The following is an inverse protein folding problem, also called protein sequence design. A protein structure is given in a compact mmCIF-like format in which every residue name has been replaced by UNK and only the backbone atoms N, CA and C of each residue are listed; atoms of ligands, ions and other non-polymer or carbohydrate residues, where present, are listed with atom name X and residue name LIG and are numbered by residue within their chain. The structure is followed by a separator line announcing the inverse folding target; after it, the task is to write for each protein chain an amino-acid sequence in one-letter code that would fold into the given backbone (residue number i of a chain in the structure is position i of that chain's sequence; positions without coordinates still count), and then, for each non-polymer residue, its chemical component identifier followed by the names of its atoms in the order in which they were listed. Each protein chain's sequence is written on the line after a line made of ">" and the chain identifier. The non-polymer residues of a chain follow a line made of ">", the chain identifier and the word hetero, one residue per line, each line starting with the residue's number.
data_IF_279907671405
#
_entry.id   IF_279907671405
#
_cell.length_a   1.000
_cell.length_b   1.000
_cell.length_c   1.000
_cell.angle_alpha   90.00
_cell.angle_beta   90.00
_cell.angle_gamma   90.00
#
_symmetry.space_group_name_H-M   'P 1'
#
loop_
_entity.id
_entity.type
_entity.pdbx_description
1 polymer ?
#
# COMPACT_ATOMS: atom_id res chain seq x y z
N UNK A 1 -30.93 4.02 -94.65
CA UNK A 1 -30.01 2.64 -93.93
C UNK A 1 -29.59 3.52 -92.26
N UNK A 2 -30.17 3.90 -91.02
CA UNK A 2 -29.76 4.12 -90.03
C UNK A 2 -29.17 3.38 -89.21
N UNK A 3 -27.82 3.48 -88.80
CA UNK A 3 -27.33 2.68 -87.71
C UNK A 3 -27.43 3.19 -86.33
N UNK A 4 -27.76 2.74 -85.16
CA UNK A 4 -28.42 2.79 -83.85
C UNK A 4 -26.84 1.90 -83.03
N UNK A 5 -26.56 3.21 -82.80
CA UNK A 5 -25.18 2.73 -81.36
C UNK A 5 -26.00 2.99 -79.93
N UNK A 6 -26.06 1.63 -79.56
CA UNK A 6 -25.96 1.27 -78.54
C UNK A 6 -25.21 1.55 -77.19
N UNK A 7 -25.02 2.67 -76.47
CA UNK A 7 -24.00 3.48 -75.57
C UNK A 7 -24.56 2.02 -74.13
N UNK A 8 -23.70 1.27 -73.41
CA UNK A 8 -23.82 0.14 -72.69
C UNK A 8 -23.11 1.31 -71.17
N UNK A 9 -24.16 1.61 -70.21
CA UNK A 9 -23.61 2.93 -69.21
C UNK A 9 -23.33 1.33 -68.30
N UNK A 10 -21.97 1.07 -67.61
CA UNK A 10 -21.48 0.39 -66.74
C UNK A 10 -21.68 1.32 -65.16
N UNK A 11 -22.80 0.89 -64.39
CA UNK A 11 -22.38 1.34 -63.29
C UNK A 11 -21.57 0.29 -62.17
N UNK A 12 -20.62 1.03 -62.02
CA UNK A 12 -19.81 0.67 -60.64
C UNK A 12 -20.37 1.09 -59.13
N UNK A 13 -20.57 0.29 -58.42
CA UNK A 13 -21.18 0.03 -57.43
C UNK A 13 -19.79 0.10 -56.44
N UNK A 14 -19.46 1.39 -55.83
CA UNK A 14 -18.71 1.42 -55.01
C UNK A 14 -19.22 1.05 -53.57
N UNK A 15 -18.47 -0.26 -53.06
CA UNK A 15 -18.62 -0.81 -51.83
C UNK A 15 -17.77 -0.03 -50.89
N UNK A 16 -18.24 0.86 -50.04
CA UNK A 16 -17.42 1.56 -49.16
C UNK A 16 -17.31 0.41 -47.18
N UNK A 17 -16.49 -0.58 -47.19
CA UNK A 17 -16.34 -1.14 -46.32
C UNK A 17 -15.59 -0.23 -44.79
N UNK A 18 -16.43 -0.05 -44.22
CA UNK A 18 -16.55 0.65 -43.03
C UNK A 18 -15.96 -0.60 -42.19
N UNK A 19 -14.35 -0.22 -42.15
CA UNK A 19 -13.72 -0.66 -40.73
C UNK A 19 -13.97 -0.27 -39.61
N UNK A 20 -14.47 -0.73 -39.11
CA UNK A 20 -14.89 0.12 -37.64
C UNK A 20 -13.10 -0.60 -36.74
N UNK A 21 -12.45 0.53 -36.49
CA UNK A 21 -11.67 0.03 -35.68
C UNK A 21 -12.19 0.61 -34.01
N UNK A 22 -12.02 -0.41 -33.54
CA UNK A 22 -12.97 -0.48 -32.25
C UNK A 22 -11.32 -0.27 -31.37
N UNK A 23 -11.44 0.99 -30.96
CA UNK A 23 -10.32 1.32 -30.14
C UNK A 23 -10.32 0.48 -28.78
N UNK A 24 -9.30 -0.35 -28.72
CA UNK A 24 -9.47 -1.38 -27.50
C UNK A 24 -9.04 -0.03 -26.52
N UNK A 25 -10.01 0.67 -25.26
CA UNK A 25 -9.28 1.21 -24.61
C UNK A 25 -8.30 0.58 -23.84
N UNK A 26 -7.58 0.20 -23.10
CA UNK A 26 -7.16 -0.19 -22.08
C UNK A 26 -7.57 -0.11 -21.03
N UNK A 27 -8.15 -1.24 -20.59
CA UNK A 27 -8.96 -0.87 -19.30
C UNK A 27 -8.17 -0.32 -18.41
N UNK A 28 -8.68 0.70 -17.84
CA UNK A 28 -7.94 1.47 -16.72
C UNK A 28 -7.34 0.47 -15.19
N UNK A 29 -6.30 0.88 -14.97
CA UNK A 29 -5.75 0.24 -14.04
C UNK A 29 -5.51 0.98 -12.27
N UNK A 30 -5.52 0.51 -11.44
CA UNK A 30 -5.39 0.90 -10.15
C UNK A 30 -3.74 0.84 -10.05
N UNK A 31 -2.75 2.13 -9.93
CA UNK A 31 -1.73 1.50 -10.20
C UNK A 31 -1.36 1.71 -8.60
N UNK A 32 -0.25 1.13 -8.23
CA UNK A 32 0.14 1.69 -6.70
C UNK A 32 2.11 1.22 -7.09
N UNK A 33 2.52 1.82 -5.99
CA UNK A 33 3.47 2.39 -6.19
C UNK A 33 4.38 2.36 -4.87
N UNK A 34 5.38 1.35 -4.17
CA UNK A 34 5.73 0.90 -3.05
C UNK A 34 7.44 1.71 -3.07
N UNK A 35 7.34 2.93 -2.77
CA UNK A 35 8.43 3.76 -2.63
C UNK A 35 9.01 3.50 -1.61
N UNK A 36 10.56 3.26 -2.14
CA UNK A 36 11.80 3.31 -1.21
C UNK A 36 12.34 4.45 -0.64
N UNK A 37 12.12 4.13 0.46
CA UNK A 37 12.62 5.09 1.82
C UNK A 37 13.76 4.87 2.98
N UNK A 38 14.54 3.25 2.27
CA UNK A 38 15.21 2.75 3.27
C UNK A 38 14.42 2.32 4.71
N UNK A 39 13.76 2.27 4.60
CA UNK A 39 12.62 0.93 6.16
C UNK A 39 12.14 2.56 6.55
N UNK A 40 11.46 3.26 6.28
CA UNK A 40 10.48 4.40 6.14
C UNK A 40 9.13 3.91 5.05
N UNK A 41 8.11 4.51 5.29
CA UNK A 41 6.72 3.69 4.47
C UNK A 41 6.68 5.21 3.95
N UNK A 42 6.20 4.88 2.22
CA UNK A 42 5.62 5.41 1.36
C UNK A 42 4.88 4.82 0.14
N UNK A 43 3.65 4.73 0.42
CA UNK A 43 2.50 4.13 -1.16
C UNK A 43 1.81 4.91 -1.63
N UNK A 44 2.12 5.19 -2.76
CA UNK A 44 0.93 5.86 -3.66
C UNK A 44 0.48 4.91 -4.44
N UNK A 45 -1.06 5.23 -4.20
CA UNK A 45 -2.09 4.75 -5.26
C UNK A 45 -2.60 5.89 -6.34
N UNK A 46 -2.48 5.64 -7.40
CA UNK A 46 -2.96 6.46 -8.51
C UNK A 46 -4.35 5.23 -9.22
N UNK A 47 -5.44 6.18 -8.61
CA UNK A 47 -7.01 5.97 -9.29
C UNK A 47 -6.81 5.77 -10.72
N UNK A 48 -7.39 5.03 -11.49
CA UNK A 48 -8.14 4.74 -12.58
C UNK A 48 -8.91 6.08 -13.47
N UNK A 49 -9.21 6.70 -11.96
CA UNK A 49 -10.11 8.23 -12.27
C UNK A 49 -8.97 9.43 -12.40
N UNK A 50 -7.64 8.96 -12.30
CA UNK A 50 -6.62 10.24 -11.98
C UNK A 50 -6.53 10.77 -10.62
N UNK A 51 -7.00 10.44 -9.95
CA UNK A 51 -7.26 11.22 -8.28
C UNK A 51 -5.92 10.33 -7.75
N UNK A 52 -5.19 10.73 -6.93
CA UNK A 52 -3.86 10.00 -5.99
C UNK A 52 -4.08 9.89 -4.59
N UNK A 53 -3.73 9.13 -3.69
CA UNK A 53 -3.62 8.86 -2.10
C UNK A 53 -2.07 8.96 -2.25
N UNK A 54 -1.72 9.38 -1.33
CA UNK A 54 -0.16 8.48 -0.94
C UNK A 54 -0.03 8.55 0.74
N UNK A 55 0.03 7.27 1.46
CA UNK A 55 0.19 7.02 2.34
C UNK A 55 1.45 7.02 3.29
N UNK A 56 1.56 7.48 4.06
CA UNK A 56 2.76 8.22 4.33
C UNK A 56 3.94 8.81 4.01
N UNK A 57 4.89 9.37 4.53
CA UNK A 57 6.15 10.24 3.56
C UNK A 57 7.50 10.03 4.35
N UNK A 58 7.78 8.73 5.37
CA UNK A 58 9.38 8.87 5.41
C UNK A 58 9.56 10.26 6.48
N UNK A 59 11.27 9.80 6.70
CA UNK A 59 11.59 10.58 7.68
C UNK A 59 11.58 12.08 7.41
N UNK A 60 11.46 12.97 8.82
CA UNK A 60 11.83 14.45 8.58
C UNK A 60 12.95 14.84 7.43
N UNK A 61 12.55 15.78 6.29
CA UNK A 61 13.49 16.20 5.98
C UNK A 61 14.76 16.32 6.13
N UNK A 62 15.16 17.10 7.28
CA UNK A 62 16.47 17.68 7.88
C UNK A 62 17.51 16.30 8.47
N UNK A 63 17.00 14.90 8.38
CA UNK A 63 17.40 14.08 8.72
C UNK A 63 17.92 13.29 7.71
N UNK A 64 17.65 13.63 6.35
CA UNK A 64 18.21 12.81 4.84
C UNK A 64 18.06 13.77 4.10
N UNK A 65 18.36 15.09 4.47
CA UNK A 65 18.24 16.16 2.90
C UNK A 65 17.29 16.14 2.23
N UNK A 66 15.83 15.55 2.56
CA UNK A 66 14.78 15.82 1.60
C UNK A 66 14.95 14.82 1.01
N UNK A 67 15.94 13.38 1.06
CA UNK A 67 15.67 12.46 0.35
C UNK A 67 14.35 11.36 -0.39
N UNK A 68 13.62 11.54 1.09
CA UNK A 68 11.97 10.79 0.63
C UNK A 68 11.21 11.71 -0.10
N UNK A 69 10.97 12.60 0.25
CA UNK A 69 10.22 13.73 -0.38
C UNK A 69 10.62 13.69 -1.80
N UNK A 70 12.10 13.82 -1.82
CA UNK A 70 12.39 13.69 -3.57
C UNK A 70 12.47 12.21 -4.40
N UNK A 71 12.14 11.34 -3.45
CA UNK A 71 12.01 9.90 -4.29
C UNK A 71 10.11 9.87 -4.18
N UNK A 72 9.57 10.30 -3.73
CA UNK A 72 8.19 10.11 -3.34
C UNK A 72 7.51 11.16 -5.05
N UNK A 73 8.64 12.56 -4.75
CA UNK A 73 7.83 13.04 -6.31
C UNK A 73 8.55 12.53 -7.34
N UNK A 74 9.62 11.38 -7.60
CA UNK A 74 10.48 10.86 -8.74
C UNK A 74 9.15 9.67 -9.16
N UNK A 75 9.27 8.90 -7.98
CA UNK A 75 7.12 8.32 -8.16
C UNK A 75 6.03 8.80 -8.42
N UNK A 76 5.32 10.34 -7.96
CA UNK A 76 4.71 10.72 -8.65
C UNK A 76 4.63 11.42 -10.05
N UNK A 77 5.75 11.59 -10.37
CA UNK A 77 6.22 12.01 -11.68
C UNK A 77 6.06 10.64 -12.64
N UNK A 78 6.81 9.75 -12.39
CA UNK A 78 6.25 8.53 -12.86
C UNK A 78 4.94 7.50 -13.61
N UNK A 79 4.17 8.16 -12.40
CA UNK A 79 3.01 7.87 -12.46
C UNK A 79 2.14 8.78 -12.90
N UNK A 80 2.69 10.13 -13.08
CA UNK A 80 1.95 11.12 -14.16
C UNK A 80 1.00 12.16 -12.99
N UNK A 81 1.42 12.35 -11.36
CA UNK A 81 0.91 12.46 -10.22
C UNK A 81 0.99 13.63 -10.53
N UNK A 82 0.57 14.86 -10.17
CA UNK A 82 1.50 16.65 -10.42
C UNK A 82 0.54 17.36 -9.39
N UNK A 83 -0.21 16.52 -8.08
CA UNK A 83 -0.83 16.90 -6.82
C UNK A 83 -0.84 15.34 -6.20
N UNK A 84 -0.95 15.39 -4.52
CA UNK A 84 -1.36 14.69 -4.05
C UNK A 84 -3.33 14.84 -3.54
N UNK A 85 -4.36 14.25 -4.03
CA UNK A 85 -5.43 14.63 -3.83
C UNK A 85 -5.80 14.18 -2.30
N UNK A 86 -5.23 12.97 -1.83
CA UNK A 86 -5.52 12.66 -0.28
C UNK A 86 -3.90 12.09 0.11
N UNK A 87 -3.35 12.72 1.39
CA UNK A 87 -2.19 12.25 1.81
C UNK A 87 -2.63 11.94 3.32
N UNK A 88 -2.26 10.26 3.39
CA UNK A 88 -2.99 9.85 4.65
C UNK A 88 -1.66 9.69 5.62
N UNK A 89 -1.81 9.94 6.73
CA UNK A 89 -0.79 9.76 7.75
C UNK A 89 -1.34 8.71 8.74
N UNK A 90 -0.60 7.59 8.80
CA UNK A 90 -0.76 6.39 8.97
C UNK A 90 -1.01 6.61 10.93
N UNK A 91 0.18 6.73 11.46
CA UNK A 91 0.14 7.22 12.84
C UNK A 91 1.58 8.04 12.65
N UNK A 92 1.75 8.44 13.89
CA UNK A 92 2.63 10.27 14.26
C UNK A 92 4.37 9.06 14.16
N UNK A 93 4.84 8.26 14.26
CA UNK A 93 6.00 8.09 13.81
C UNK A 93 6.61 8.63 13.16
N UNK A 94 7.68 8.72 13.31
CA UNK A 94 8.89 9.89 12.53
C UNK A 94 9.15 9.69 11.12
N UNK A 95 9.27 8.19 10.98
CA UNK A 95 9.22 7.63 9.65
C UNK A 95 8.31 7.22 8.70
N UNK A 96 7.00 8.14 9.35
CA UNK A 96 5.97 7.84 8.15
C UNK A 96 4.87 9.62 8.40
N UNK A 97 5.06 9.98 9.39
CA UNK A 97 4.53 11.80 9.07
C UNK A 97 5.92 12.57 8.77
N UNK A 98 6.77 12.18 9.27
CA UNK A 98 8.22 13.41 9.47
C UNK A 98 8.61 13.77 7.75
N UNK A 99 8.36 13.23 6.82
CA UNK A 99 8.74 13.96 5.45
C UNK A 99 7.78 14.70 4.72
N UNK A 100 6.23 14.58 5.33
CA UNK A 100 4.84 15.78 4.98
C UNK A 100 5.30 16.51 4.64
N UNK A 101 5.98 17.37 5.54
CA UNK A 101 6.39 18.80 5.34
C UNK A 101 6.93 18.94 4.40
N UNK A 102 8.18 18.41 4.19
CA UNK A 102 9.50 18.47 3.06
C UNK A 102 8.51 18.13 1.85
N UNK A 103 8.04 17.53 1.40
CA UNK A 103 6.88 16.77 0.36
C UNK A 103 5.85 17.92 0.08
N UNK A 104 5.02 18.71 1.00
CA UNK A 104 4.73 19.63 0.77
C UNK A 104 4.94 20.89 -0.09
N UNK A 105 6.32 21.44 0.60
CA UNK A 105 7.31 21.88 -0.45
C UNK A 105 7.60 22.05 -1.73
N UNK A 106 7.28 20.59 -1.87
CA UNK A 106 7.49 20.14 -3.84
C UNK A 106 6.83 19.93 -4.04
N UNK A 107 5.64 19.90 -3.90
CA UNK A 107 4.01 19.17 -4.66
C UNK A 107 2.91 19.90 -3.78
N UNK A 108 1.84 19.88 -4.33
CA UNK A 108 0.66 20.09 -3.60
C UNK A 108 -0.18 19.14 -3.03
N UNK A 109 -0.63 19.26 -1.91
CA UNK A 109 -1.48 18.36 -1.10
C UNK A 109 -2.86 19.10 -0.91
N UNK A 110 -3.64 18.71 -1.44
CA UNK A 110 -5.16 18.91 -1.13
C UNK A 110 -5.89 18.24 0.22
N UNK A 111 -5.75 17.37 0.49
CA UNK A 111 -6.75 16.89 1.97
C UNK A 111 -5.53 15.91 2.76
N UNK A 112 -5.56 16.04 4.22
CA UNK A 112 -4.74 15.50 4.81
C UNK A 112 -5.91 14.53 5.44
N UNK A 113 -5.39 13.41 5.94
CA UNK A 113 -6.33 12.40 6.43
C UNK A 113 -5.70 11.98 7.40
N UNK A 114 -5.75 11.56 8.64
CA UNK A 114 -5.33 11.35 10.05
C UNK A 114 -6.29 10.60 11.03
N UNK A 115 -5.67 9.78 12.24
CA UNK A 115 -6.76 9.51 13.42
C UNK A 115 -6.74 10.16 14.60
N UNK A 116 -6.56 11.83 14.26
CA UNK A 116 -6.74 12.52 14.91
C UNK A 116 -5.16 12.49 16.21
N UNK A 117 -6.15 12.19 18.15
CA UNK A 117 -5.23 12.71 18.41
C UNK A 117 -3.74 11.92 18.47
N UNK A 118 -2.50 12.67 18.65
CA UNK A 118 -1.29 12.10 19.04
C UNK A 118 -1.02 11.53 20.27
N UNK A 119 -0.76 9.93 20.78
CA UNK A 119 -1.13 9.38 22.06
C UNK A 119 0.45 9.38 22.68
N UNK A 120 1.19 10.18 21.21
CA UNK A 120 2.84 9.46 22.12
C UNK A 120 3.69 10.72 22.47
N UNK A 121 3.74 11.25 23.53
CA UNK A 121 3.93 12.53 24.16
C UNK A 121 4.93 12.82 24.08
N UNK A 122 6.28 12.26 23.73
CA UNK A 122 7.35 13.18 23.69
C UNK A 122 7.91 13.68 22.77
N UNK A 123 9.32 15.01 23.25
CA UNK A 123 9.84 15.43 22.71
C UNK A 123 9.52 15.59 21.08
N UNK A 124 10.42 14.71 20.57
CA UNK A 124 10.25 14.18 19.21
C UNK A 124 8.77 14.05 18.44
N UNK A 125 7.92 13.12 18.63
CA UNK A 125 6.83 13.06 18.28
C UNK A 125 6.10 14.39 18.73
N UNK A 126 5.67 15.48 19.46
CA UNK A 126 5.53 16.44 19.58
C UNK A 126 6.09 17.45 18.48
N UNK A 127 7.45 17.67 18.25
CA UNK A 127 7.91 18.53 17.15
C UNK A 127 6.98 17.93 16.09
N UNK A 128 7.56 16.68 15.30
CA UNK A 128 6.83 16.06 14.44
C UNK A 128 5.92 16.82 14.39
N UNK A 129 4.58 16.45 14.79
CA UNK A 129 3.12 16.37 15.04
C UNK A 129 3.02 17.60 15.00
N UNK A 130 3.57 19.01 15.30
CA UNK A 130 3.26 20.11 15.30
C UNK A 130 3.88 20.86 14.06
N UNK A 131 5.10 20.25 13.08
CA UNK A 131 5.20 20.64 11.76
C UNK A 131 4.13 19.93 10.98
N UNK A 132 3.83 19.09 11.00
CA UNK A 132 2.84 18.12 10.49
C UNK A 132 1.59 19.13 10.24
N UNK A 133 1.08 19.50 11.39
CA UNK A 133 -0.48 20.22 11.92
C UNK A 133 -0.09 21.64 11.27
N UNK A 134 0.68 22.55 11.02
CA UNK A 134 1.23 23.65 10.64
C UNK A 134 1.03 23.14 8.78
N UNK A 135 1.05 22.12 8.08
CA UNK A 135 1.01 22.27 6.85
C UNK A 135 -0.83 21.59 6.66
N UNK A 136 -0.84 20.58 7.57
CA UNK A 136 -2.53 20.56 7.52
C UNK A 136 -3.40 21.89 7.44
N UNK A 137 -2.94 22.55 8.13
CA UNK A 137 -3.60 23.78 8.31
C UNK A 137 -3.87 24.76 7.05
N UNK A 138 -3.09 24.46 5.88
CA UNK A 138 -2.98 25.28 4.41
C UNK A 138 -4.20 24.29 3.73
N UNK A 139 -4.48 23.01 3.63
CA UNK A 139 -5.46 22.23 2.96
C UNK A 139 -6.49 21.53 4.14
N UNK A 140 -7.27 20.74 3.51
CA UNK A 140 -8.19 19.92 4.02
C UNK A 140 -7.80 19.40 4.83
N UNK A 141 -8.55 19.15 6.04
CA UNK A 141 -8.28 18.15 7.38
C UNK A 141 -9.57 16.92 7.31
N UNK A 142 -9.46 15.74 7.28
CA UNK A 142 -10.06 14.88 7.74
C UNK A 142 -9.69 13.77 8.94
N UNK A 143 -10.17 13.87 10.01
CA UNK A 143 -9.75 13.10 11.06
C UNK A 143 -10.46 11.67 10.74
N UNK A 144 -10.33 10.40 10.61
CA UNK A 144 -10.83 9.13 10.34
C UNK A 144 -11.06 7.93 11.36
N UNK A 145 -12.16 7.16 11.31
CA UNK A 145 -12.64 6.19 12.53
C UNK A 145 -12.61 4.70 11.97
N UNK A 146 -12.48 3.67 12.26
CA UNK A 146 -12.91 2.47 11.92
C UNK A 146 -14.09 2.89 11.41
N UNK A 147 -14.45 2.25 9.86
CA UNK A 147 -16.23 2.32 9.30
C UNK A 147 -16.17 3.27 8.13
N UNK A 148 -14.91 4.45 8.65
CA UNK A 148 -14.98 5.44 7.21
C UNK A 148 -14.53 4.89 6.16
N UNK A 149 -15.08 5.51 5.14
CA UNK A 149 -14.52 5.81 3.97
C UNK A 149 -13.86 7.38 3.28
N UNK A 150 -12.35 6.77 3.00
CA UNK A 150 -11.59 8.20 2.12
C UNK A 150 -12.10 7.99 0.83
N UNK A 151 -12.98 9.67 0.60
CA UNK A 151 -14.13 9.58 -0.54
C UNK A 151 -12.93 9.94 -1.73
N UNK A 152 -12.04 8.78 -2.05
CA UNK A 152 -11.06 8.87 -3.23
C UNK A 152 -12.37 8.38 -4.46
N UNK A 153 -12.07 8.94 -5.61
CA UNK A 153 -12.89 8.14 -6.68
C UNK A 153 -12.07 6.92 -7.76
N UNK A 154 -12.97 6.09 -7.87
CA UNK A 154 -12.36 5.19 -9.07
C UNK A 154 -11.58 3.86 -8.07
N UNK A 155 -11.63 3.71 -6.48
CA UNK A 155 -11.48 2.67 -6.27
C UNK A 155 -12.40 2.67 -4.97
N UNK A 156 -12.71 1.82 -3.73
CA UNK A 156 -13.20 1.85 -2.57
C UNK A 156 -11.65 2.14 -1.63
N UNK A 157 -11.29 2.90 -0.58
CA UNK A 157 -10.66 2.81 0.66
C UNK A 157 -11.39 2.80 1.92
N UNK A 158 -11.63 1.78 2.38
CA UNK A 158 -12.35 1.70 3.89
C UNK A 158 -11.67 1.68 4.83
N UNK A 159 -11.36 2.05 5.72
CA UNK A 159 -10.42 2.68 7.04
C UNK A 159 -10.84 1.11 8.32
N UNK A 160 -10.46 0.04 8.59
CA UNK A 160 -10.73 -1.13 8.83
C UNK A 160 -10.43 -0.99 10.45
N UNK A 161 -9.55 -0.55 10.82
CA UNK A 161 -8.17 0.33 12.10
C UNK A 161 -8.56 1.77 12.04
N UNK A 162 -8.43 2.38 12.99
CA UNK A 162 -7.90 3.33 13.67
C UNK A 162 -8.13 4.00 14.82
N UNK A 163 -6.64 4.66 15.37
CA UNK A 163 -7.29 5.17 16.67
C UNK A 163 -7.15 4.12 17.63
N UNK A 164 -6.64 3.07 17.72
CA UNK A 164 -6.81 1.43 18.24
C UNK A 164 -7.93 0.95 18.53
N UNK A 165 -8.65 1.37 17.44
CA UNK A 165 -10.43 0.83 17.44
C UNK A 165 -10.57 -0.16 15.77
N UNK A 166 -10.26 -1.51 16.08
CA UNK A 166 -11.55 -2.04 15.19
C UNK A 166 -12.73 -1.60 14.86
N UNK A 167 -12.96 -1.93 13.27
CA UNK A 167 -14.30 -2.13 12.69
C UNK A 167 -14.99 -3.57 13.74
N UNK A 168 -16.76 -3.07 13.96
CA UNK A 168 -16.90 -4.10 15.07
C UNK A 168 -17.51 -5.17 14.43
N UNK A 169 -18.17 -5.15 13.27
CA UNK A 169 -18.77 -6.38 12.23
C UNK A 169 -17.60 -6.84 11.16
N UNK A 170 -17.68 -8.06 11.17
CA UNK A 170 -17.21 -8.64 9.55
C UNK A 170 -18.02 -7.62 8.45
N UNK A 171 -16.88 -7.42 7.30
CA UNK A 171 -17.44 -7.32 6.05
C UNK A 171 -17.88 -8.52 5.41
N UNK A 172 -18.85 -7.66 4.39
CA UNK A 172 -19.53 -8.62 3.33
C UNK A 172 -18.61 -9.74 2.95
N UNK A 173 -18.51 -11.23 2.78
CA UNK A 173 -17.76 -12.03 2.87
C UNK A 173 -16.98 -12.66 3.69
N UNK A 174 -16.60 -11.57 4.86
CA UNK A 174 -16.00 -12.32 5.62
C UNK A 174 -16.43 -12.87 6.89
N UNK A 175 -16.45 -12.90 8.01
CA UNK A 175 -16.95 -13.36 9.33
C UNK A 175 -16.60 -14.89 9.66
N UNK A 176 -15.32 -15.53 8.81
CA UNK A 176 -15.21 -16.91 8.36
C UNK A 176 -14.34 -17.28 10.44
N UNK A 177 -14.43 -18.19 11.18
CA UNK A 177 -13.81 -18.24 12.10
C UNK A 177 -12.01 -17.84 12.15
N UNK A 178 -11.64 -18.06 12.53
CA UNK A 178 -9.92 -18.22 12.89
C UNK A 178 -9.42 -18.78 13.49
N UNK A 179 -8.51 -20.01 13.29
CA UNK A 179 -8.00 -21.17 14.98
C UNK A 179 -6.60 -20.23 14.96
N UNK A 180 -6.07 -19.82 14.12
CA UNK A 180 -4.84 -19.01 14.89
C UNK A 180 -4.83 -18.00 16.14
N UNK A 181 -6.08 -17.28 16.15
CA UNK A 181 -6.11 -17.29 17.72
C UNK A 181 -6.33 -17.56 19.04
N UNK A 182 -6.62 -19.56 18.64
CA UNK A 182 -6.85 -19.84 19.88
C UNK A 182 -5.16 -20.98 20.21
N UNK A 183 -4.06 -20.26 18.86
CA UNK A 183 -2.64 -21.27 18.98
C UNK A 183 -2.16 -20.11 19.01
N UNK A 184 -2.23 -18.77 18.39
CA UNK A 184 -0.93 -17.57 18.23
C UNK A 184 -1.29 -16.97 20.07
N UNK A 185 -0.01 -17.19 20.65
CA UNK A 185 0.02 -16.04 21.57
C UNK A 185 0.06 -14.74 21.58
N UNK A 186 -0.35 -14.10 22.59
CA UNK A 186 -0.52 -12.35 22.59
C UNK A 186 1.53 -12.22 23.08
N UNK A 187 1.88 -11.30 22.13
CA UNK A 187 3.10 -10.73 22.64
C UNK A 187 2.92 -10.02 23.94
N UNK A 188 4.06 -10.01 24.65
CA UNK A 188 4.60 -8.90 26.04
C UNK A 188 5.56 -8.63 25.79
N UNK A 189 5.14 -6.86 25.57
CA UNK A 189 6.02 -5.91 25.27
C UNK A 189 7.13 -5.71 26.63
N UNK A 190 8.33 -5.99 26.14
CA UNK A 190 9.05 -5.65 27.01
C UNK A 190 10.13 -4.06 26.87
N UNK A 191 10.95 -3.79 28.33
CA UNK A 191 11.55 -2.73 28.46
C UNK A 191 12.37 -2.15 26.94
N UNK A 192 12.68 -0.99 26.64
CA UNK A 192 13.61 -0.61 25.44
C UNK A 192 14.93 -0.72 26.42
N UNK A 193 16.18 -0.03 25.43
CA UNK A 193 17.20 0.07 25.58
C UNK A 193 17.28 0.84 26.71
N UNK A 194 16.34 2.14 27.29
CA UNK A 194 16.29 2.47 28.22
C UNK A 194 15.79 2.45 29.40
N UNK A 195 15.40 1.07 29.51
CA UNK A 195 14.64 0.51 30.74
C UNK A 195 12.99 0.77 30.77
N UNK A 196 12.31 1.53 29.79
CA UNK A 196 10.98 2.00 29.96
C UNK A 196 10.09 0.51 28.40
N UNK A 197 9.27 0.03 29.70
CA UNK A 197 8.06 -0.70 29.05
C UNK A 197 7.71 0.41 27.39
N UNK A 198 7.70 0.03 26.31
CA UNK A 198 7.15 0.86 25.89
C UNK A 198 6.06 -0.41 24.58
N UNK A 199 4.88 0.16 25.02
CA UNK A 199 3.73 -0.57 24.95
C UNK A 199 3.39 -0.15 23.29
N UNK A 200 3.70 -1.01 22.29
CA UNK A 200 3.33 -0.96 20.67
C UNK A 200 1.91 -1.22 20.76
N UNK A 201 0.95 -1.28 21.79
CA UNK A 201 -0.58 -1.59 21.37
C UNK A 201 -1.22 0.11 22.25
N UNK A 202 -0.52 1.07 22.69
CA UNK A 202 -1.19 2.06 23.14
C UNK A 202 -0.09 3.02 22.56
N UNK A 203 0.89 2.84 22.11
CA UNK A 203 1.39 3.75 21.34
C UNK A 203 1.44 4.35 19.99
N UNK A 204 1.86 5.31 19.02
CA UNK A 204 1.59 5.59 17.95
C UNK A 204 1.35 4.29 16.75
N UNK A 205 1.92 3.44 17.00
CA UNK A 205 2.02 1.57 16.46
C UNK A 205 0.44 1.18 16.55
N UNK A 206 0.18 1.57 17.73
CA UNK A 206 -1.23 0.69 18.27
C UNK A 206 -2.23 1.63 17.37
N UNK A 207 -2.10 2.76 17.34
CA UNK A 207 -3.37 3.93 16.21
C UNK A 207 -2.86 3.83 14.90
N UNK A 208 -2.25 2.81 14.30
CA UNK A 208 -2.53 2.78 12.86
C UNK A 208 -3.81 2.88 12.31
N UNK A 209 -3.77 3.60 11.11
CA UNK A 209 -5.05 3.64 9.94
C UNK A 209 -4.69 1.99 9.03
N UNK A 210 -5.62 1.50 9.63
CA UNK A 210 -5.42 0.24 8.40
C UNK A 210 -6.17 0.86 7.72
N UNK A 211 -5.82 0.48 6.42
CA UNK A 211 -7.31 0.75 5.03
C UNK A 211 -6.95 -0.39 4.60
N UNK A 212 -8.67 -0.87 4.02
CA UNK A 212 -8.92 -2.20 2.97
C UNK A 212 -9.02 -1.52 1.78
N UNK A 213 -8.44 -1.54 0.83
CA UNK A 213 -8.23 -0.87 -0.55
C UNK A 213 -9.13 -1.71 -1.44
N UNK A 214 -9.92 -1.49 -2.06
CA UNK A 214 -10.89 -2.75 -3.44
C UNK A 214 -11.09 -1.73 -4.56
N UNK A 215 -10.76 -3.04 -5.66
CA UNK A 215 -11.37 -2.23 -6.50
C UNK A 215 -11.67 -3.08 -7.83
N UNK A 216 -12.90 -3.13 -7.87
CA UNK A 216 -13.58 -4.61 -8.46
C UNK A 216 -13.63 -5.33 -7.44
N UNK A 217 -12.77 -6.39 -8.09
CA UNK A 217 -12.84 -7.73 -8.00
C UNK A 217 -11.10 -8.02 -6.54
N UNK A 218 -10.38 -6.90 -6.87
CA UNK A 218 -9.12 -7.01 -6.48
C UNK A 218 -8.76 -6.42 -5.00
N UNK A 219 -8.66 -7.14 -4.14
CA UNK A 219 -8.42 -6.46 -2.67
C UNK A 219 -7.13 -6.33 -1.83
N UNK A 220 -6.89 -5.42 -1.36
CA UNK A 220 -5.39 -5.26 -1.06
C UNK A 220 -5.71 -4.35 0.61
N UNK A 221 -4.99 -5.11 1.33
CA UNK A 221 -4.78 -4.37 3.15
C UNK A 221 -3.55 -3.82 2.99
N UNK A 222 -3.57 -2.92 3.58
CA UNK A 222 -2.46 -1.84 3.74
C UNK A 222 -2.63 -2.07 5.52
N UNK A 223 -2.10 -2.38 6.78
CA UNK A 223 -2.13 -2.27 8.03
C UNK A 223 -1.11 -1.17 8.54
N UNK A 224 -0.41 -0.72 7.78
CA UNK A 224 0.37 0.22 8.75
C UNK A 224 1.52 -0.26 9.57
N UNK A 225 1.83 0.46 10.59
CA UNK A 225 2.36 -0.20 11.69
C UNK A 225 1.56 -1.41 12.91
N UNK A 226 0.33 -1.46 12.21
CA UNK A 226 -0.87 -2.11 13.44
C UNK A 226 0.55 -3.26 13.92
N UNK A 227 0.05 -3.33 15.40
CA UNK A 227 0.95 -4.45 16.17
C UNK A 227 0.12 -6.05 16.30
N UNK A 228 1.02 -6.51 16.40
CA UNK A 228 0.77 -7.92 16.60
C UNK A 228 -0.51 -8.30 17.75
N UNK A 229 -0.88 -7.61 18.86
CA UNK A 229 -1.46 -7.86 19.67
C UNK A 229 -2.54 -7.06 19.27
N UNK A 230 -2.88 -6.02 18.52
CA UNK A 230 -3.90 -5.36 17.89
C UNK A 230 -4.35 -6.22 16.71
N UNK A 231 -3.40 -7.01 15.64
CA UNK A 231 -3.99 -8.14 15.08
C UNK A 231 -5.38 -8.26 14.94
N UNK A 232 -5.67 -8.94 16.72
CA UNK A 232 -6.80 -9.99 16.90
C UNK A 232 -7.71 -8.97 17.16
N UNK A 233 -7.90 -7.53 17.62
CA UNK A 233 -8.46 -6.67 17.44
C UNK A 233 -9.80 -6.92 16.34
N UNK A 234 -9.01 -6.88 15.07
CA UNK A 234 -9.46 -7.39 13.76
C UNK A 234 -9.83 -8.37 13.15
N UNK A 235 -8.84 -9.70 13.83
CA UNK A 235 -9.11 -11.20 13.31
C UNK A 235 -9.84 -11.84 14.17
N UNK A 236 -10.13 -11.75 15.20
CA UNK A 236 -10.26 -12.75 16.32
C UNK A 236 -11.69 -12.06 16.76
N UNK A 237 -13.11 -13.28 17.39
CA UNK A 237 -12.57 -14.83 17.14
C UNK A 237 -12.52 -14.96 15.41
N UNK A 238 -13.28 -14.03 14.76
CA UNK A 238 -13.71 -14.26 13.25
C UNK A 238 -12.68 -13.28 12.45
N UNK A 239 -12.13 -13.45 11.67
CA UNK A 239 -11.93 -12.81 10.39
C UNK A 239 -12.75 -11.94 9.81
N UNK A 240 -12.78 -10.21 10.20
CA UNK A 240 -13.85 -9.48 9.60
C UNK A 240 -13.64 -8.65 8.34
N UNK A 241 -12.48 -8.56 7.96
CA UNK A 241 -11.82 -7.99 6.33
C UNK A 241 -12.19 -9.70 5.30
N UNK A 242 -12.24 -10.45 5.64
CA UNK A 242 -12.16 -11.53 4.75
C UNK A 242 -10.36 -11.83 3.63
N UNK A 243 -10.58 -12.62 3.11
CA UNK A 243 -9.19 -12.58 2.06
C UNK A 243 -9.37 -11.55 1.16
N UNK A 244 -7.61 -11.55 0.53
CA UNK A 244 -7.16 -10.38 -0.06
C UNK A 244 -6.00 -10.74 -1.35
N UNK A 245 -6.04 -10.09 -2.23
CA UNK A 245 -4.94 -10.45 -3.15
C UNK A 245 -3.52 -9.86 -2.68
N UNK A 246 -3.25 -8.75 -2.32
CA UNK A 246 -2.45 -8.74 -1.57
C UNK A 246 -2.39 -7.71 -0.11
N UNK A 247 -1.58 -7.72 0.27
CA UNK A 247 -1.25 -7.63 1.21
C UNK A 247 0.60 -6.66 2.28
N UNK A 248 0.05 -5.77 2.41
CA UNK A 248 1.62 -4.63 2.67
C UNK A 248 2.02 -5.26 4.50
N UNK A 249 3.08 -5.81 4.67
CA UNK A 249 3.53 -6.12 5.79
C UNK A 249 3.30 -5.19 6.82
N UNK A 250 3.05 -5.12 7.94
CA UNK A 250 3.14 -4.42 9.12
C UNK A 250 3.88 -4.05 9.53
N UNK A 251 4.40 -2.45 9.92
CA UNK A 251 5.32 -2.82 10.78
C UNK A 251 7.05 -2.64 9.67
N UNK A 252 7.23 -2.59 8.35
CA UNK A 252 8.21 -2.94 7.79
C UNK A 252 8.19 -4.00 7.63
N UNK A 253 7.72 -5.02 8.27
CA UNK A 253 7.48 -6.16 8.45
C UNK A 253 8.51 -7.06 9.52
N UNK A 254 8.69 -6.20 11.13
CA UNK A 254 9.32 -6.47 12.05
C UNK A 254 8.18 -7.46 12.78
N UNK A 255 8.93 -8.63 13.43
CA UNK A 255 8.15 -9.50 14.58
C UNK A 255 7.16 -8.46 15.73
N UNK A 256 7.23 -7.59 15.44
CA UNK A 256 6.04 -6.54 16.38
C UNK A 256 4.62 -6.73 15.50
N UNK A 257 4.83 -7.41 14.46
CA UNK A 257 3.44 -6.95 13.86
C UNK A 257 3.44 -8.65 13.24
N UNK A 258 2.50 -8.52 12.02
CA UNK A 258 2.32 -9.52 10.97
C UNK A 258 2.01 -11.34 11.82
N UNK A 259 1.30 -10.82 12.91
CA UNK A 259 0.80 -12.10 13.31
C UNK A 259 0.47 -13.31 12.56
N UNK A 260 0.85 -14.69 12.76
CA UNK A 260 -0.39 -15.42 11.94
C UNK A 260 -1.53 -15.75 12.23
N UNK A 261 -2.35 -14.83 13.00
CA UNK A 261 -3.81 -14.54 13.12
C UNK A 261 -4.19 -13.61 11.99
N UNK A 262 -3.17 -12.45 11.67
CA UNK A 262 -3.77 -11.65 10.50
C UNK A 262 -3.32 -12.23 9.20
N UNK A 263 -2.00 -12.67 9.11
CA UNK A 263 -1.49 -12.99 7.99
C UNK A 263 -1.98 -14.10 7.10
N UNK A 264 -2.06 -15.22 8.09
CA UNK A 264 -2.93 -16.58 7.52
C UNK A 264 -4.23 -16.26 7.74
N UNK A 265 -4.88 -15.73 8.45
CA UNK A 265 -7.01 -15.35 8.21
C UNK A 265 -7.07 -14.50 6.95
N UNK A 266 -5.79 -13.67 6.49
CA UNK A 266 -6.28 -12.70 5.16
C UNK A 266 -5.98 -13.41 4.11
N UNK A 267 -5.44 -15.00 3.85
CA UNK A 267 -4.69 -15.37 2.89
C UNK A 267 -4.44 -14.91 1.84
N UNK A 268 -3.21 -14.35 1.63
CA UNK A 268 -2.76 -13.41 0.98
C UNK A 268 -2.07 -14.13 -0.21
N UNK A 269 -2.38 -13.89 -1.66
CA UNK A 269 -1.34 -14.55 -2.57
C UNK A 269 -0.57 -13.62 -2.76
N UNK A 270 -0.16 -12.25 -1.96
CA UNK A 270 1.45 -11.73 -2.85
C UNK A 270 1.52 -10.88 -1.60
N UNK A 271 2.35 -10.81 -0.79
CA UNK A 271 2.77 -9.98 0.22
C UNK A 271 4.10 -9.42 -0.04
N UNK A 272 3.81 -7.80 -0.16
CA UNK A 272 5.13 -6.72 -0.30
C UNK A 272 5.77 -6.28 1.35
N UNK A 273 7.02 -6.57 1.55
CA UNK A 273 7.87 -5.87 2.77
C UNK A 273 8.23 -4.71 2.26
N UNK A 274 8.23 -3.48 2.96
CA UNK A 274 8.65 -2.27 3.35
C UNK A 274 9.94 -1.73 3.44
N UNK A 275 10.38 -3.02 3.86
CA UNK A 275 11.51 -2.99 4.25
C UNK A 275 12.86 -2.24 4.15
N UNK A 276 13.45 -2.02 4.57
CA UNK A 276 14.73 -1.36 4.57
C UNK A 276 15.86 -2.57 4.74
N UNK A 277 17.02 -2.03 4.59
CA UNK A 277 18.51 -2.98 4.53
C UNK A 277 18.61 -3.73 5.54
N UNK A 278 17.97 -2.73 7.22
CA UNK A 278 18.80 -2.66 8.31
C UNK A 278 17.26 -3.16 9.34
N UNK A 279 16.03 -3.16 8.77
CA UNK A 279 14.95 -2.76 8.89
C UNK A 279 13.91 -3.59 8.60
N UNK A 280 13.14 -4.13 9.44
CA UNK A 280 11.87 -5.10 9.19
C UNK A 280 12.36 -6.73 8.13
N UNK A 281 11.13 -6.75 7.33
CA UNK A 281 11.21 -8.39 6.97
C UNK A 281 12.25 -9.19 7.70
N UNK A 282 11.73 -9.38 9.40
CA UNK A 282 12.35 -10.46 10.04
C UNK A 282 12.01 -11.67 9.44
N UNK A 283 13.24 -12.58 9.93
CA UNK A 283 12.69 -14.44 9.43
C UNK A 283 11.81 -14.70 10.27
N UNK A 284 11.20 -14.17 11.28
CA UNK A 284 9.92 -14.77 11.83
C UNK A 284 8.90 -14.36 11.26
N UNK A 285 8.77 -13.21 10.32
CA UNK A 285 7.79 -12.62 9.44
C UNK A 285 8.06 -13.08 8.58
N UNK A 286 9.27 -13.60 7.77
CA UNK A 286 9.40 -14.38 6.98
C UNK A 286 8.89 -15.80 6.51
N UNK A 287 9.01 -16.61 7.78
CA UNK A 287 8.42 -17.62 7.93
C UNK A 287 7.02 -17.58 7.99
N UNK A 288 6.14 -16.70 8.87
CA UNK A 288 5.05 -16.41 8.52
C UNK A 288 4.04 -16.27 7.62
N UNK A 289 4.67 -15.51 6.86
CA UNK A 289 4.19 -15.19 5.20
C UNK A 289 4.40 -16.14 4.67
N UNK A 290 5.67 -16.92 4.45
CA UNK A 290 6.17 -18.19 3.66
C UNK A 290 4.94 -19.67 3.75
N UNK A 291 5.00 -19.59 5.40
CA UNK A 291 3.48 -20.75 5.25
C UNK A 291 2.07 -20.02 5.29
N UNK A 292 1.68 -18.60 4.65
CA UNK A 292 0.33 -18.21 4.57
C UNK A 292 -0.72 -19.23 3.50
N UNK A 293 -1.20 -20.07 4.05
CA UNK A 293 -2.39 -20.72 2.76
C UNK A 293 -3.03 -19.41 1.53
N UNK A 294 -1.89 -19.97 0.56
CA UNK A 294 -2.39 -19.60 -0.88
C UNK A 294 -1.55 -18.37 -1.43
N UNK A 295 0.15 -17.77 -0.80
CA UNK A 295 0.62 -17.41 -0.93
C UNK A 295 1.67 -17.98 -2.48
N UNK A 296 1.40 -17.25 -3.50
CA UNK A 296 1.90 -16.86 -4.90
C UNK A 296 3.64 -16.42 -4.60
N UNK A 297 3.66 -15.46 -4.17
CA UNK A 297 4.76 -14.66 -4.02
C UNK A 297 4.83 -14.00 -3.00
N UNK A 298 6.35 -13.69 -2.34
CA UNK A 298 6.34 -12.92 -1.38
C UNK A 298 7.50 -11.77 -2.13
N UNK A 299 7.90 -10.29 -2.02
CA UNK A 299 7.95 -9.36 -2.31
C UNK A 299 9.06 -8.50 -1.31
N UNK A 300 9.78 -8.00 -1.34
CA UNK A 300 10.97 -7.20 -0.78
C UNK A 300 11.36 -5.72 -1.20
N UNK A 301 11.42 -4.99 -0.65
CA UNK A 301 12.00 -3.75 -0.94
C UNK A 301 13.58 -3.53 -0.99
N UNK A 302 14.29 -4.06 0.32
CA UNK A 302 15.04 -4.31 0.06
C UNK A 302 16.10 -5.44 0.24
N UNK A 303 16.97 -5.98 -0.04
CA UNK A 303 17.35 -7.32 0.96
C UNK A 303 18.40 -6.70 2.11
N UNK A 304 17.93 -7.54 2.90
CA UNK A 304 17.79 -7.74 4.51
C UNK A 304 19.39 -8.53 4.98
N UNK A 305 20.11 -7.34 5.38
CA UNK A 305 21.61 -7.83 5.70
C UNK A 305 21.83 -8.80 6.36
N UNK A 306 20.65 -8.72 7.59
CA UNK A 306 21.04 -9.58 9.02
C UNK A 306 20.03 -10.90 8.66
N UNK A 307 19.36 -10.60 7.44
CA UNK A 307 18.88 -11.96 7.40
C UNK A 307 19.68 -12.87 6.25
N UNK A 308 20.51 -12.86 5.83
CA UNK A 308 21.03 -13.86 4.51
C UNK A 308 20.09 -14.20 4.03
N UNK A 309 20.31 -15.77 3.27
CA UNK A 309 19.61 -15.99 2.31
C UNK A 309 18.54 -16.51 2.58
N UNK A 310 18.44 -16.62 4.39
CA UNK A 310 17.31 -17.72 4.78
C UNK A 310 16.01 -16.34 5.08
N UNK A 311 16.22 -15.60 5.00
CA UNK A 311 15.09 -14.17 5.43
C UNK A 311 15.06 -13.38 4.49
N UNK A 312 15.66 -14.12 2.85
CA UNK A 312 15.48 -12.60 1.80
C UNK A 312 14.65 -13.43 0.58
N UNK A 313 13.79 -13.12 -0.11
CA UNK A 313 13.43 -13.93 -1.47
C UNK A 313 14.42 -13.80 -2.63
N UNK A 314 13.97 -14.53 -3.32
CA UNK A 314 15.27 -14.37 -5.06
C UNK A 314 15.53 -13.05 -5.29
N UNK A 315 16.64 -12.31 -5.52
CA UNK A 315 17.00 -11.13 -6.38
C UNK A 315 15.99 -10.64 -7.84
N UNK A 316 15.17 -11.21 -8.02
CA UNK A 316 13.99 -11.06 -8.91
C UNK A 316 13.24 -10.25 -7.45
N UNK A 317 12.46 -10.89 -7.10
CA UNK A 317 11.57 -10.18 -6.03
C UNK A 317 12.14 -9.13 -5.25
N UNK A 318 13.28 -8.47 -5.46
CA UNK A 318 14.13 -7.35 -4.61
C UNK A 318 14.18 -6.47 -5.37
N UNK A 319 13.45 -5.23 -4.87
CA UNK A 319 13.65 -3.90 -5.57
C UNK A 319 15.23 -2.90 -5.13
N UNK A 320 15.54 -3.45 -4.34
CA UNK A 320 17.05 -2.58 -3.86
C UNK A 320 17.92 -3.98 -3.23
N UNK A 321 18.43 -4.03 -3.74
CA UNK A 321 19.95 -5.61 -3.30
C UNK A 321 21.13 -4.41 -3.04
N UNK A 322 22.05 -5.70 -2.37
CA UNK A 322 22.92 -4.58 -1.60
C UNK A 322 24.08 -3.80 -2.66
N UNK A 323 24.40 -2.36 -2.49
CA UNK A 323 25.14 -2.08 -3.64
C UNK A 323 24.53 -0.96 -4.71
N UNK A 324 23.05 -1.31 -4.26
CA UNK A 324 22.09 -0.48 -5.68
C UNK A 324 21.69 0.83 -4.35
N UNK A 325 22.65 2.37 -5.74
CA UNK A 325 22.16 3.50 -4.81
C UNK A 325 20.65 4.30 -5.14
N UNK A 326 20.25 3.47 -6.04
CA UNK A 326 18.92 4.42 -6.53
C UNK A 326 17.54 4.21 -6.22
N UNK A 327 17.30 3.89 -5.12
CA UNK A 327 15.71 3.73 -4.51
C UNK A 327 15.00 3.28 -5.43
N UNK A 328 14.98 2.09 -6.12
CA UNK A 328 14.27 1.70 -6.60
C UNK A 328 12.59 1.41 -6.21
N UNK A 329 11.25 1.25 -6.82
CA UNK A 329 10.00 1.19 -6.43
C UNK A 329 9.43 -0.29 -6.81
N UNK A 330 8.39 -1.06 -5.59
CA UNK A 330 7.55 -2.00 -6.54
C UNK A 330 6.15 -1.32 -7.26
N UNK A 331 5.90 -1.77 -7.92
CA UNK A 331 4.50 -1.32 -8.70
C UNK A 331 4.11 -2.07 -8.94
N UNK A 332 2.75 -2.07 -8.62
CA UNK A 332 1.59 -3.03 -9.04
C UNK A 332 0.27 -2.31 -9.27
N UNK A 333 0.05 -2.95 -10.75
CA UNK A 333 -0.92 -2.42 -11.47
C UNK A 333 -2.28 -3.47 -11.44
N UNK A 334 -3.51 -3.36 -10.68
CA UNK A 334 -4.85 -3.87 -10.65
C UNK A 334 -5.74 -3.61 -11.65
N UNK A 335 -6.45 -4.68 -11.67
CA UNK A 335 -7.84 -4.54 -12.70
C UNK A 335 -8.98 -4.53 -12.00
N UNK A 336 -10.23 -4.63 -12.97
CA UNK A 336 -11.53 -4.80 -11.87
C UNK A 336 -11.90 -6.02 -11.92
N UNK A 337 -11.23 -7.09 -12.41
CA UNK A 337 -11.41 -8.31 -12.61
C UNK A 337 -11.07 -9.30 -11.88
N UNK A 338 -9.68 -8.82 -10.66
CA UNK A 338 -9.11 -9.31 -9.85
C UNK A 338 -7.69 -9.42 -10.08
N UNK A 339 -7.08 -9.72 -11.53
CA UNK A 339 -6.07 -9.82 -11.74
C UNK A 339 -5.23 -8.50 -11.70
N UNK A 340 -3.56 -8.57 -11.51
CA UNK A 340 -3.02 -7.47 -11.42
C UNK A 340 -1.33 -8.36 -11.30
N UNK A 341 -0.82 -7.61 -11.36
CA UNK A 341 1.01 -7.19 -12.10
C UNK A 341 1.25 -6.72 -10.87
N UNK A 342 2.88 -7.16 -11.01
CA UNK A 342 3.45 -6.55 -10.05
C UNK A 342 5.15 -6.74 -10.95
N UNK A 343 6.04 -5.62 -10.83
CA UNK A 343 7.07 -5.06 -11.38
C UNK A 343 8.03 -4.80 -10.34
N UNK A 344 9.16 -5.07 -10.56
CA UNK A 344 10.19 -4.90 -10.32
C UNK A 344 10.73 -3.31 -10.78
N UNK A 345 11.08 -2.14 -10.65
CA UNK A 345 11.47 -1.26 -11.15
C UNK A 345 12.75 -1.49 -11.46
N UNK A 346 14.04 -2.28 -10.66
CA UNK A 346 15.49 -2.20 -10.55
C UNK A 346 15.33 -3.29 -11.83
N UNK A 347 15.05 -4.05 -12.34
CA UNK A 347 15.66 -5.26 -13.12
C UNK A 347 13.64 -5.44 -13.97
N UNK A 348 13.13 -4.62 -14.22
CA UNK A 348 11.59 -4.91 -15.11
C UNK A 348 11.37 -6.51 -14.57
N UNK A 349 11.56 -7.25 -13.92
CA UNK A 349 11.05 -8.19 -13.77
C UNK A 349 9.77 -8.06 -13.31
N UNK A 350 8.32 -8.93 -13.77
CA UNK A 350 6.95 -8.91 -13.72
C UNK A 350 6.76 -9.87 -13.66
N UNK A 351 6.02 -10.22 -12.37
CA UNK A 351 4.90 -11.34 -12.33
C UNK A 351 2.97 -10.43 -12.35
N UNK A 352 2.76 -11.61 -13.64
CA UNK A 352 1.39 -11.79 -13.81
C UNK A 352 0.11 -12.23 -12.64
N UNK A 353 -0.60 -12.08 -12.09
CA UNK A 353 -1.63 -13.22 -10.85
C UNK A 353 -2.68 -12.85 -11.45
N UNK A 354 -3.57 -13.96 -12.11
CA UNK A 354 -5.13 -14.03 -12.54
C UNK A 354 -6.23 -13.68 -11.40
N UNK A 355 -7.11 -13.61 -11.70
CA UNK A 355 -8.11 -13.23 -11.00
C UNK A 355 -8.43 -14.73 -10.16
N UNK A 356 -8.90 -14.64 -8.95
CA UNK A 356 -9.45 -15.79 -8.10
C UNK A 356 -10.51 -16.12 -8.62
N UNK A 357 -10.70 -17.48 -8.59
CA UNK A 357 -11.94 -18.30 -9.31
C UNK A 357 -12.63 -17.94 -8.03
#
# INVERSE_FOLDING_TARGET
>A
MRHKSSTMRLIQTAVLVFLSVSALTAAKTLDMYVVDLEGSKAFLLVSPSGQSMLIDAGVPGSENNGRDANRIVEACKAAGVKKIDYMVVSHYDGDHVGGVPALAERMPIVTFVDHGENVQLNDFTIKVVKEYMAVVAKGKHLVVKAGDKIPIKGFDALVVMAAGKAITAPLKGAGQPNPACDTTPRKTWGPNARGVIDNHDTNENGMSITLLVTYGRFRMLDPADLTWNKDRELMCPVNRVGTVDLYMTANHGTDNANSPVMVHALRPRVVIADNGAAKGASAEVFQTVESSPGLEAYWQMHYLIAGGEKANVSPDYIANVQGSPDGKWIKISAAQDGAFTVTNARNNFTKTYKPRK
#
